data_IF_422078815208
#
_entry.id   IF_422078815208
#
_cell.length_a   1.000
_cell.length_b   1.000
_cell.length_c   1.000
_cell.angle_alpha   90.00
_cell.angle_beta   90.00
_cell.angle_gamma   90.00
#
_symmetry.space_group_name_H-M   'P 1'
#
loop_
_entity.id
_entity.type
_entity.pdbx_description
1 polymer ?
#
# COMPACT_ATOMS: atom_id res chain seq x y z
N UNK A 1 25.99 2.37 -12.76
CA UNK A 1 24.72 2.62 -12.26
C UNK A 1 23.76 3.16 -13.19
N UNK A 2 22.89 1.99 -13.55
CA UNK A 2 22.05 2.85 -14.42
C UNK A 2 20.70 3.42 -13.79
N UNK A 3 20.82 4.59 -14.36
CA UNK A 3 20.10 5.57 -14.23
C UNK A 3 18.33 5.12 -13.65
N UNK A 4 17.46 5.79 -13.18
CA UNK A 4 15.80 4.83 -13.14
C UNK A 4 15.10 6.41 -13.48
N UNK A 5 13.95 5.45 -14.50
CA UNK A 5 13.49 6.42 -15.58
C UNK A 5 12.53 6.56 -14.67
N UNK A 6 12.52 7.63 -13.83
CA UNK A 6 11.30 7.98 -13.54
C UNK A 6 11.59 10.16 -13.13
N UNK A 7 10.36 10.52 -13.01
CA UNK A 7 10.23 11.94 -13.17
C UNK A 7 11.61 12.47 -12.09
N UNK A 8 11.79 13.65 -12.57
CA UNK A 8 12.75 14.72 -11.65
C UNK A 8 12.18 15.53 -10.62
N UNK A 9 11.28 15.83 -10.48
CA UNK A 9 10.52 16.90 -9.98
C UNK A 9 9.89 16.31 -8.83
N UNK A 10 10.39 16.88 -7.92
CA UNK A 10 9.95 16.30 -6.14
C UNK A 10 9.11 17.59 -5.78
N UNK A 11 7.34 16.61 -5.07
CA UNK A 11 6.42 17.25 -4.55
C UNK A 11 6.74 17.04 -2.64
N UNK A 12 7.72 16.21 -2.40
CA UNK A 12 7.93 16.29 -0.73
C UNK A 12 8.94 17.53 -0.46
N UNK A 13 8.78 18.24 0.56
CA UNK A 13 10.41 19.18 1.42
C UNK A 13 11.41 17.79 1.53
N UNK A 14 12.45 17.96 1.95
CA UNK A 14 13.84 17.29 2.13
C UNK A 14 13.82 17.22 3.70
N UNK A 15 13.45 18.21 4.47
CA UNK A 15 13.45 17.77 5.93
C UNK A 15 11.52 16.87 6.32
N UNK A 16 11.48 16.20 7.01
CA UNK A 16 10.40 15.54 7.49
C UNK A 16 10.37 14.78 8.77
N UNK A 17 9.14 14.55 9.83
CA UNK A 17 9.29 13.88 11.09
C UNK A 17 9.70 12.08 10.73
N UNK A 18 9.69 11.52 8.98
CA UNK A 18 9.53 10.37 9.30
C UNK A 18 10.91 9.30 10.02
N UNK A 19 10.62 8.40 10.50
CA UNK A 19 11.90 7.53 10.50
C UNK A 19 12.72 6.93 9.76
N UNK A 20 13.94 7.16 10.07
CA UNK A 20 14.81 6.93 9.08
C UNK A 20 14.62 5.59 8.18
N UNK A 21 14.84 5.25 7.38
CA UNK A 21 14.39 4.03 6.11
C UNK A 21 12.72 3.82 6.35
N UNK A 22 11.83 4.68 6.48
CA UNK A 22 10.31 4.74 6.31
C UNK A 22 10.39 4.57 5.01
N UNK A 23 9.44 2.83 4.58
CA UNK A 23 9.23 2.68 3.35
C UNK A 23 7.52 3.48 2.86
N UNK A 24 7.20 4.35 4.03
CA UNK A 24 6.07 4.79 3.61
C UNK A 24 6.22 6.40 3.23
N UNK A 25 7.38 7.20 3.59
CA UNK A 25 7.75 8.14 3.10
C UNK A 25 8.74 8.17 1.68
N UNK A 26 8.69 7.14 1.10
CA UNK A 26 9.75 6.83 0.13
C UNK A 26 8.70 6.77 -1.09
N UNK A 27 7.45 5.93 -0.64
CA UNK A 27 6.28 5.64 -1.16
C UNK A 27 5.50 6.72 -1.72
N UNK A 28 5.26 7.95 -0.86
CA UNK A 28 4.41 9.02 -1.22
C UNK A 28 5.61 9.68 -1.66
N UNK A 29 6.83 9.91 -2.02
CA UNK A 29 7.79 10.91 -2.71
C UNK A 29 7.41 9.78 -4.30
N UNK A 30 7.49 8.85 -3.99
CA UNK A 30 6.98 8.31 -5.94
C UNK A 30 5.92 8.41 -6.53
N UNK A 31 4.46 8.31 -5.55
CA UNK A 31 3.70 8.51 -5.73
C UNK A 31 3.30 10.11 -6.25
N UNK A 32 3.67 11.06 -5.44
CA UNK A 32 3.28 12.66 -6.32
C UNK A 32 4.29 12.61 -7.32
N UNK A 33 5.60 12.03 -7.33
CA UNK A 33 6.28 12.02 -8.63
C UNK A 33 5.41 11.60 -9.66
N UNK A 34 4.96 10.70 -10.02
CA UNK A 34 4.05 10.56 -10.87
C UNK A 34 2.61 10.77 -10.74
N UNK A 35 1.51 11.45 -10.01
CA UNK A 35 0.67 12.31 -9.94
C UNK A 35 0.42 13.75 -10.01
N UNK A 36 1.76 14.55 -9.91
CA UNK A 36 2.33 16.14 -10.20
C UNK A 36 1.59 16.76 -8.91
N UNK A 37 1.88 18.22 -9.21
CA UNK A 37 0.83 18.67 -8.24
C UNK A 37 -0.25 19.58 -8.38
N UNK A 38 -0.84 19.15 -9.56
CA UNK A 38 -2.59 19.36 -9.47
C UNK A 38 -3.15 17.53 -8.71
N UNK A 39 -2.38 17.41 -7.62
CA UNK A 39 -2.92 16.35 -6.28
C UNK A 39 -3.54 16.83 -5.20
N UNK A 40 -4.45 16.75 -4.54
CA UNK A 40 -4.67 16.73 -3.37
C UNK A 40 -4.88 15.57 -2.33
N UNK A 41 -3.98 15.41 -0.93
CA UNK A 41 -4.26 14.57 -0.47
C UNK A 41 -5.08 14.14 0.50
N UNK A 42 -5.97 13.04 1.01
CA UNK A 42 -6.65 12.71 2.14
C UNK A 42 -5.95 12.13 2.94
N UNK A 43 -5.42 12.38 3.95
CA UNK A 43 -4.86 11.61 4.91
C UNK A 43 -5.38 11.26 6.55
N UNK A 44 -6.32 10.16 6.60
CA UNK A 44 -6.78 10.03 7.91
C UNK A 44 -5.63 9.73 8.82
N UNK A 45 -5.82 9.71 10.15
CA UNK A 45 -5.33 9.11 11.07
C UNK A 45 -4.06 7.92 10.94
N UNK A 46 -2.98 8.34 11.14
CA UNK A 46 -1.90 7.61 10.66
C UNK A 46 -0.06 7.54 11.17
N UNK A 47 0.61 7.38 10.47
CA UNK A 47 2.02 7.62 10.21
C UNK A 47 2.09 9.10 9.67
N UNK A 48 1.71 9.16 8.84
CA UNK A 48 1.23 10.18 7.51
C UNK A 48 0.29 11.76 8.03
N UNK A 49 -0.13 10.96 9.19
CA UNK A 49 -0.86 12.34 9.96
C UNK A 49 0.09 13.11 10.99
N UNK A 50 1.46 12.24 10.87
CA UNK A 50 2.23 13.13 11.67
C UNK A 50 3.51 13.54 10.58
N UNK A 51 3.82 12.75 9.68
CA UNK A 51 5.13 12.83 9.06
C UNK A 51 4.47 14.09 7.83
N UNK A 52 3.07 14.75 7.71
CA UNK A 52 2.58 15.51 6.59
C UNK A 52 3.10 16.89 7.53
N UNK A 53 3.56 16.96 9.14
CA UNK A 53 3.77 17.82 9.48
C UNK A 53 1.92 19.11 10.14
N UNK A 54 2.48 19.26 11.85
CA UNK A 54 1.32 20.60 11.92
C UNK A 54 1.22 21.88 11.06
N UNK A 55 0.22 22.12 10.92
CA UNK A 55 -0.24 23.41 10.31
C UNK A 55 0.87 24.80 11.23
N UNK A 56 1.26 25.80 10.84
CA UNK A 56 1.56 26.06 8.97
C UNK A 56 2.37 25.29 8.54
N UNK A 57 3.17 24.37 9.17
CA UNK A 57 4.06 23.82 8.37
C UNK A 57 3.85 22.18 7.23
N UNK A 58 4.08 21.79 6.65
CA UNK A 58 3.78 21.01 5.46
C UNK A 58 5.45 19.97 4.87
N UNK A 59 5.08 18.86 4.95
CA UNK A 59 6.15 18.12 4.04
C UNK A 59 6.15 17.91 2.48
N UNK A 60 5.01 18.25 2.35
CA UNK A 60 4.39 17.81 0.92
C UNK A 60 3.95 19.33 0.28
N UNK A 61 4.39 19.28 -1.06
CA UNK A 61 4.24 20.82 -1.63
C UNK A 61 2.88 20.52 -2.62
N UNK A 62 2.11 19.93 -2.05
CA UNK A 62 0.55 19.88 -2.52
C UNK A 62 -0.24 19.73 -1.68
N UNK A 63 -1.37 20.44 -1.78
CA UNK A 63 -2.67 20.39 -0.60
C UNK A 63 -3.12 19.00 0.18
N UNK A 64 -2.81 19.03 1.31
CA UNK A 64 -3.58 18.41 2.41
C UNK A 64 -4.79 18.47 3.15
N UNK A 65 -5.51 17.42 2.97
CA UNK A 65 -6.88 17.44 4.27
C UNK A 65 -6.29 16.31 4.98
N UNK A 66 -6.74 16.23 6.36
CA UNK A 66 -6.27 15.78 7.81
C UNK A 66 -8.05 15.45 7.95
N UNK A 67 -8.08 13.94 8.45
CA UNK A 67 -9.71 13.66 8.44
C UNK A 67 -9.34 12.64 9.99
N UNK A 68 -10.43 12.12 10.72
CA UNK A 68 -10.91 10.82 11.10
C UNK A 68 -10.08 9.62 10.55
N UNK A 69 -9.63 8.67 11.64
CA UNK A 69 -9.16 7.23 11.02
C UNK A 69 -10.25 6.55 9.78
N UNK A 70 -11.13 7.06 10.83
CA UNK A 70 -12.64 5.44 9.78
C UNK A 70 -12.09 5.97 8.11
N UNK A 71 -12.54 7.82 7.87
CA UNK A 71 -13.41 8.75 6.62
C UNK A 71 -12.47 8.60 5.53
N UNK A 72 -11.11 8.40 5.43
CA UNK A 72 -10.50 8.48 3.70
C UNK A 72 -11.15 8.87 2.71
N UNK A 73 -12.44 7.18 2.27
CA UNK A 73 -12.91 7.09 1.51
C UNK A 73 -13.80 8.01 1.32
N UNK A 74 -14.84 8.43 2.14
CA UNK A 74 -15.92 9.49 2.76
C UNK A 74 -15.32 10.93 2.28
N UNK A 75 -14.02 10.94 2.90
CA UNK A 75 -13.63 12.70 2.84
C UNK A 75 -13.40 12.90 1.24
N UNK A 76 -12.44 11.83 0.56
CA UNK A 76 -12.08 11.69 -0.51
C UNK A 76 -13.20 11.84 -1.95
N UNK A 77 -14.41 11.42 -1.25
CA UNK A 77 -15.57 11.57 -2.22
C UNK A 77 -16.52 13.11 -2.22
N UNK A 78 -16.22 13.41 -0.73
CA UNK A 78 -16.84 14.85 -0.37
C UNK A 78 -15.95 16.03 -1.56
N UNK A 79 -14.64 15.35 -1.07
CA UNK A 79 -13.66 16.59 -1.81
C UNK A 79 -13.94 16.68 -3.05
N UNK A 80 -14.21 15.02 -4.25
CA UNK A 80 -14.40 14.95 -5.71
C UNK A 80 -15.41 15.76 -5.71
N UNK A 81 -16.67 15.68 -4.89
CA UNK A 81 -17.92 15.93 -5.49
C UNK A 81 -17.82 17.70 -5.67
N UNK A 82 -17.09 18.48 -4.35
CA UNK A 82 -17.22 19.61 -4.57
C UNK A 82 -16.16 20.13 -5.35
N UNK A 83 -15.25 19.37 -6.03
CA UNK A 83 -14.35 19.56 -7.10
C UNK A 83 -15.18 19.58 -8.74
N UNK A 84 -15.84 18.65 -9.30
CA UNK A 84 -17.28 18.47 -9.62
C UNK A 84 -17.99 19.60 -9.85
N UNK A 85 -18.49 20.36 -8.48
CA UNK A 85 -19.26 21.29 -8.28
C UNK A 85 -18.93 22.76 -8.82
N UNK A 86 -17.20 22.59 -8.77
CA UNK A 86 -16.94 23.74 -9.69
C UNK A 86 -16.13 23.60 -11.09
N UNK A 87 -16.30 22.76 -11.39
CA UNK A 87 -16.22 22.67 -13.23
C UNK A 87 -14.87 21.82 -13.26
N UNK A 88 -14.18 21.37 -11.69
CA UNK A 88 -12.49 21.23 -11.76
C UNK A 88 -12.06 19.14 -11.97
N UNK A 89 -12.42 18.95 -13.17
CA UNK A 89 -12.09 17.23 -13.40
C UNK A 89 -10.84 16.98 -13.54
N UNK A 90 -9.45 18.07 -13.73
CA UNK A 90 -7.89 17.79 -13.73
C UNK A 90 -7.29 17.62 -12.37
N UNK A 91 -8.14 18.25 -10.96
CA UNK A 91 -7.09 17.87 -9.56
C UNK A 91 -7.68 16.84 -9.56
N UNK A 92 -6.57 15.39 -9.01
CA UNK A 92 -6.74 14.30 -8.74
C UNK A 92 -6.81 14.46 -7.00
N UNK A 93 -7.72 13.70 -6.49
CA UNK A 93 -8.15 13.53 -5.47
C UNK A 93 -7.35 12.28 -4.78
N UNK A 94 -6.12 12.11 -3.95
CA UNK A 94 -5.56 10.87 -3.42
C UNK A 94 -6.08 11.05 -2.04
N UNK A 95 -6.61 9.32 -1.21
CA UNK A 95 -6.99 9.23 -0.01
C UNK A 95 -5.58 8.28 0.04
N UNK A 96 -4.94 8.44 1.26
CA UNK A 96 -3.21 7.88 1.51
C UNK A 96 -3.45 7.79 3.05
N UNK A 97 -4.19 6.31 3.29
CA UNK A 97 -3.72 5.54 4.14
C UNK A 97 -3.02 4.48 4.56
N UNK A 98 -3.05 4.38 6.20
CA UNK A 98 -2.22 2.96 6.67
C UNK A 98 -3.37 1.73 6.59
N UNK A 99 -2.45 0.43 6.65
CA UNK A 99 -3.21 -0.80 6.55
C UNK A 99 -4.52 -0.44 7.62
N UNK A 100 -4.80 -0.69 8.83
CA UNK A 100 -5.34 -0.39 9.76
C UNK A 100 -6.23 0.33 9.12
N UNK A 101 -6.25 1.57 8.68
CA UNK A 101 -7.43 2.47 8.40
C UNK A 101 -7.82 1.93 7.11
N UNK A 102 -7.28 1.11 6.23
CA UNK A 102 -7.73 0.88 5.14
C UNK A 102 -8.56 -0.61 5.28
N UNK A 103 -7.46 -1.79 6.00
CA UNK A 103 -7.83 -2.72 6.02
C UNK A 103 -9.37 -3.43 7.38
N UNK A 104 -9.13 -2.50 8.04
CA UNK A 104 -9.88 -2.56 9.49
C UNK A 104 -11.19 -1.38 9.58
N UNK A 105 -10.74 -0.19 10.01
CA UNK A 105 -12.12 0.61 10.43
C UNK A 105 -12.40 1.17 9.09
N UNK A 106 -11.61 1.80 8.21
CA UNK A 106 -12.05 2.41 7.31
C UNK A 106 -12.66 1.76 5.56
N UNK A 107 -12.77 -0.03 5.69
CA UNK A 107 -13.09 -0.43 4.82
C UNK A 107 -14.34 -0.44 4.67
N UNK A 108 -15.35 0.30 5.01
CA UNK A 108 -16.85 0.30 4.88
C UNK A 108 -16.87 1.52 3.99
N UNK A 109 -16.41 2.91 4.42
CA UNK A 109 -16.17 4.03 3.61
C UNK A 109 -15.73 3.91 2.46
N UNK A 110 -14.14 2.79 2.14
CA UNK A 110 -14.35 2.64 1.16
C UNK A 110 -14.86 1.54 0.49
N UNK A 111 -15.58 0.67 0.42
CA UNK A 111 -16.37 0.04 -0.28
C UNK A 111 -17.30 0.93 -0.71
N UNK A 112 -18.12 1.98 0.59
CA UNK A 112 -19.19 2.68 -0.12
C UNK A 112 -18.68 3.89 -1.32
N UNK A 113 -17.83 3.95 -0.99
CA UNK A 113 -16.83 5.26 -1.95
C UNK A 113 -16.59 4.24 -3.64
N UNK A 114 -16.44 2.96 -3.81
CA UNK A 114 -16.41 2.20 -4.51
C UNK A 114 -17.46 2.09 -5.18
N UNK A 115 -18.66 1.40 -4.91
CA UNK A 115 -19.95 0.86 -5.01
C UNK A 115 -20.66 2.57 -5.44
N UNK A 116 -20.19 3.49 -4.93
CA UNK A 116 -20.82 4.82 -5.88
C UNK A 116 -20.02 5.01 -6.97
N UNK A 117 -18.87 4.50 -7.35
CA UNK A 117 -17.95 4.75 -8.74
C UNK A 117 -17.06 6.08 -8.81
N UNK A 118 -16.73 6.60 -7.09
CA UNK A 118 -16.07 7.65 -7.48
C UNK A 118 -14.73 7.93 -7.78
N UNK A 119 -14.62 9.01 -8.80
CA UNK A 119 -13.71 9.35 -9.10
C UNK A 119 -12.06 9.59 -8.75
N UNK A 120 -11.97 8.82 -7.67
CA UNK A 120 -10.63 9.21 -6.34
C UNK A 120 -9.38 8.09 -6.68
N UNK A 121 -7.84 8.07 -6.42
CA UNK A 121 -7.17 7.04 -6.36
C UNK A 121 -7.00 6.93 -4.77
N UNK A 122 -7.29 5.60 -4.64
CA UNK A 122 -7.00 5.25 -2.96
C UNK A 122 -5.95 4.38 -2.40
N UNK A 123 -5.08 4.91 -1.46
CA UNK A 123 -3.41 4.12 -1.78
C UNK A 123 -3.62 3.86 -0.05
N UNK A 124 -3.47 2.43 -0.08
CA UNK A 124 -3.43 1.75 1.14
C UNK A 124 -1.66 1.75 1.36
N UNK A 125 -0.80 2.43 1.81
CA UNK A 125 0.68 2.42 2.27
C UNK A 125 0.56 1.11 3.44
N UNK A 126 1.23 -0.01 2.87
CA UNK A 126 0.50 -0.63 4.07
C UNK A 126 2.63 -1.46 4.79
N UNK A 127 2.36 -0.92 5.77
CA UNK A 127 3.66 -1.61 6.83
C UNK A 127 3.10 -2.74 7.83
N UNK A 128 2.16 -3.46 7.58
CA UNK A 128 1.71 -4.40 8.04
C UNK A 128 0.96 -4.70 9.64
N UNK A 129 1.01 -3.23 10.19
CA UNK A 129 0.37 -3.06 11.54
C UNK A 129 -0.11 -1.55 11.86
N UNK A 130 -1.16 -1.56 12.80
CA UNK A 130 -1.38 -0.18 13.18
C UNK A 130 0.39 0.58 13.87
N UNK A 131 1.40 1.23 12.91
CA UNK A 131 2.54 1.22 13.56
C UNK A 131 2.51 2.39 14.12
N UNK A 132 2.07 3.49 14.14
CA UNK A 132 2.06 4.69 15.00
C UNK A 132 1.57 4.98 16.22
N UNK A 133 0.65 4.07 16.39
CA UNK A 133 -0.31 3.98 17.73
C UNK A 133 0.85 2.75 18.85
N UNK A 134 2.26 2.23 18.16
CA UNK A 134 2.88 1.57 18.78
C UNK A 134 2.27 -0.07 18.45
N UNK A 135 2.73 -0.10 17.09
CA UNK A 135 2.95 -1.29 16.67
C UNK A 135 1.47 -2.64 16.73
N UNK A 136 1.04 -2.32 17.02
CA UNK A 136 -0.79 -3.02 17.32
C UNK A 136 -0.83 -4.23 15.88
N UNK A 137 -1.83 -5.16 16.32
CA UNK A 137 -1.74 -6.73 15.07
C UNK A 137 -2.74 -5.52 14.17
N UNK A 138 -2.68 -5.34 12.71
CA UNK A 138 -3.95 -5.16 11.77
C UNK A 138 -4.60 -6.30 10.82
N UNK A 139 -5.30 -6.03 10.21
CA UNK A 139 -5.96 -7.48 9.10
C UNK A 139 -4.63 -7.81 8.28
N UNK A 140 -3.91 -6.74 7.87
CA UNK A 140 -2.60 -6.48 7.08
C UNK A 140 -1.53 -7.55 7.86
N UNK A 141 -1.37 -7.92 8.71
CA UNK A 141 -0.54 -8.50 9.54
C UNK A 141 -0.16 -9.90 9.24
N UNK A 142 1.41 -10.44 8.85
CA UNK A 142 1.20 -11.47 8.48
C UNK A 142 0.93 -12.25 9.79
N UNK A 143 0.59 -13.33 8.99
CA UNK A 143 0.76 -14.79 9.59
C UNK A 143 2.41 -15.16 10.62
N UNK A 144 2.25 -15.54 11.30
CA UNK A 144 3.16 -15.44 12.49
C UNK A 144 4.04 -14.46 13.24
N UNK A 145 3.43 -13.01 12.61
CA UNK A 145 3.87 -11.70 13.54
C UNK A 145 3.62 -11.63 14.62
N UNK A 146 4.56 -11.30 15.39
CA UNK A 146 4.63 -10.30 16.73
C UNK A 146 4.52 -9.29 16.57
N UNK A 147 3.45 -8.92 17.55
CA UNK A 147 3.05 -7.20 17.67
C UNK A 147 2.68 -6.94 19.28
N UNK A 148 2.28 -6.13 19.33
CA UNK A 148 2.47 -5.62 20.77
C UNK A 148 0.66 -5.75 21.50
N UNK A 149 -0.28 -6.69 20.41
CA UNK A 149 -1.06 -6.73 20.61
C UNK A 149 -1.21 -8.98 20.13
N UNK A 150 -0.36 -8.84 19.90
CA UNK A 150 0.18 -10.09 19.88
C UNK A 150 1.32 -10.55 20.36
N UNK A 151 1.52 -10.81 21.76
CA UNK A 151 3.24 -11.16 22.30
C UNK A 151 3.44 -12.36 22.67
N UNK A 152 4.77 -12.74 23.03
CA UNK A 152 4.84 -14.12 23.29
C UNK A 152 4.42 -15.26 22.22
N UNK A 153 3.70 -16.08 22.88
CA UNK A 153 3.25 -17.37 22.21
C UNK A 153 1.96 -17.00 21.19
N UNK A 154 1.08 -15.93 21.76
CA UNK A 154 -0.03 -15.34 21.31
C UNK A 154 0.37 -14.41 19.82
N UNK A 155 1.42 -14.97 18.93
CA UNK A 155 1.57 -14.18 17.55
C UNK A 155 0.19 -14.23 16.98
N UNK A 156 0.33 -13.73 15.87
CA UNK A 156 -1.20 -13.51 14.26
C UNK A 156 -1.08 -15.45 13.99
N UNK A 157 -1.94 -15.83 14.10
CA UNK A 157 -2.34 -17.29 13.58
C UNK A 157 -3.44 -17.29 12.52
N UNK A 158 -3.59 -16.13 11.81
CA UNK A 158 -4.45 -15.77 11.06
C UNK A 158 -4.27 -15.15 9.64
N UNK A 159 -4.12 -15.56 8.26
CA UNK A 159 -3.71 -15.60 7.00
C UNK A 159 -4.28 -13.29 6.92
N UNK A 160 -3.16 -13.13 6.10
CA UNK A 160 -3.56 -11.43 5.77
C UNK A 160 -4.77 -11.13 4.70
N UNK A 161 -5.57 -10.26 4.85
CA UNK A 161 -6.49 -9.58 4.09
C UNK A 161 -5.84 -9.56 2.72
N UNK A 162 -6.50 -10.10 2.12
CA UNK A 162 -6.26 -9.08 0.63
C UNK A 162 -7.00 -8.20 0.14
N UNK A 163 -6.68 -7.18 0.29
CA UNK A 163 -7.36 -6.02 0.15
C UNK A 163 -7.92 -5.79 -1.41
N UNK A 164 -7.02 -6.07 -2.53
CA UNK A 164 -7.19 -6.20 -3.93
C UNK A 164 -7.81 -6.80 -4.98
N UNK A 165 -7.99 -8.39 -4.17
CA UNK A 165 -9.12 -9.18 -4.12
C UNK A 165 -10.58 -8.72 -3.54
N UNK A 166 -10.45 -7.98 -2.34
CA UNK A 166 -12.12 -7.71 -2.00
C UNK A 166 -12.32 -6.52 -2.94
N UNK A 167 -11.67 -5.36 -3.86
CA UNK A 167 -11.87 -4.22 -4.19
C UNK A 167 -12.07 -5.61 -5.62
N UNK A 168 -11.60 -5.89 -5.95
CA UNK A 168 -11.64 -6.59 -7.77
C UNK A 168 -13.02 -6.99 -7.39
N UNK A 169 -13.38 -7.93 -6.66
CA UNK A 169 -15.20 -8.24 -6.51
C UNK A 169 -15.90 -7.20 -6.47
N UNK A 170 -15.51 -5.47 -6.23
CA UNK A 170 -16.58 -4.97 -6.69
C UNK A 170 -16.48 -4.23 -8.33
N UNK A 171 -15.70 -5.07 -9.02
CA UNK A 171 -15.64 -4.41 -10.32
C UNK A 171 -14.85 -2.92 -10.59
N UNK A 172 -13.88 -2.66 -9.39
CA UNK A 172 -13.52 -1.77 -10.22
C UNK A 172 -12.67 -0.95 -10.97
N UNK A 173 -12.70 0.01 -11.85
CA UNK A 173 -11.50 -0.46 -13.29
C UNK A 173 -9.84 -0.49 -12.97
N UNK A 174 -9.37 -0.69 -12.18
CA UNK A 174 -8.26 -0.69 -11.13
C UNK A 174 -7.67 -0.83 -10.09
N UNK A 175 -7.19 -1.81 -9.75
CA UNK A 175 -6.45 -2.20 -8.63
C UNK A 175 -4.50 -2.63 -8.95
N UNK A 176 -4.14 -2.39 -8.18
CA UNK A 176 -2.60 -2.68 -8.41
C UNK A 176 -2.01 -2.63 -6.85
N UNK A 177 -1.01 -4.19 -6.83
CA UNK A 177 -0.17 -3.84 -5.85
C UNK A 177 1.16 -3.24 -6.36
N UNK A 178 2.12 -2.81 -5.50
CA UNK A 178 3.05 -1.88 -5.61
C UNK A 178 4.04 -1.89 -4.49
N UNK A 179 5.77 -1.80 -4.99
CA UNK A 179 6.56 -1.94 -4.06
C UNK A 179 7.78 -0.84 -3.95
N UNK A 180 8.31 0.12 -2.85
CA UNK A 180 9.09 0.59 -2.73
C UNK A 180 10.63 0.10 -3.26
N UNK A 181 10.75 -0.91 -4.06
CA UNK A 181 11.93 -1.72 -4.21
C UNK A 181 11.92 -1.75 -5.71
N UNK A 182 10.40 -1.30 -6.39
CA UNK A 182 10.50 -1.14 -7.87
C UNK A 182 9.76 0.01 -8.29
N UNK A 183 10.73 1.10 -8.33
CA UNK A 183 10.43 2.48 -8.31
C UNK A 183 9.50 2.76 -9.87
N UNK A 184 10.59 2.27 -10.78
CA UNK A 184 9.51 2.15 -12.18
C UNK A 184 8.34 1.86 -12.68
N UNK A 185 8.00 0.07 -11.91
CA UNK A 185 6.94 -0.21 -11.93
C UNK A 185 5.55 0.69 -11.03
N UNK A 186 6.04 1.21 -10.10
CA UNK A 186 5.11 2.09 -8.82
C UNK A 186 4.69 3.03 -9.89
N UNK A 187 5.41 4.09 -10.84
CA UNK A 187 5.23 5.35 -10.91
C UNK A 187 4.15 4.70 -12.36
N UNK A 188 4.49 4.08 -12.88
CA UNK A 188 3.90 3.45 -13.85
C UNK A 188 2.05 3.15 -13.48
N UNK A 189 2.40 2.78 -12.46
CA UNK A 189 0.96 2.28 -12.00
C UNK A 189 0.27 3.23 -11.45
N UNK A 190 0.87 4.17 -10.92
CA UNK A 190 -0.18 5.73 -10.47
C UNK A 190 0.12 6.50 -11.31
N UNK A 191 0.76 6.34 -12.47
CA UNK A 191 0.32 7.13 -13.77
C UNK A 191 -0.73 6.78 -14.29
N UNK A 192 -0.93 4.93 -14.79
CA UNK A 192 -1.89 4.18 -15.01
C UNK A 192 -3.42 4.76 -14.06
N UNK A 193 -3.29 4.99 -12.96
CA UNK A 193 -4.40 5.03 -12.23
C UNK A 193 -4.52 6.73 -12.56
N UNK A 194 -4.06 7.42 -12.95
CA UNK A 194 -4.22 9.30 -12.94
C UNK A 194 -5.08 9.05 -14.56
N UNK A 195 -4.63 8.54 -15.23
CA UNK A 195 -5.17 8.24 -16.59
C UNK A 195 -6.14 7.53 -16.72
N UNK A 196 -6.63 6.37 -15.82
CA UNK A 196 -8.03 6.02 -15.82
C UNK A 196 -8.94 6.87 -14.95
N UNK A 197 -10.35 6.84 -15.27
CA UNK A 197 -11.77 7.70 -14.66
C UNK A 197 -12.29 6.89 -14.43
N UNK A 198 -13.53 7.45 -13.69
CA UNK A 198 -14.89 7.10 -14.05
C UNK A 198 -15.20 5.60 -12.78
N UNK A 199 -14.34 5.56 -11.74
CA UNK A 199 -14.48 5.01 -10.58
C UNK A 199 -12.86 5.09 -9.62
N UNK A 200 -13.08 3.82 -8.63
CA UNK A 200 -12.01 4.10 -7.46
C UNK A 200 -10.80 3.42 -8.25
N UNK A 201 -9.97 3.92 -8.03
CA UNK A 201 -8.46 3.29 -8.18
C UNK A 201 -7.98 2.85 -6.95
N UNK A 202 -7.69 1.74 -7.25
CA UNK A 202 -6.74 1.06 -5.69
C UNK A 202 -5.36 0.68 -5.89
N UNK A 203 -4.72 1.11 -4.85
CA UNK A 203 -2.99 0.57 -4.82
C UNK A 203 -2.93 0.29 -3.43
N UNK A 204 -2.40 -1.02 -3.32
CA UNK A 204 -1.88 -1.54 -2.12
C UNK A 204 -0.22 -1.29 -2.30
N UNK A 205 0.19 -0.58 -1.57
CA UNK A 205 1.74 -0.22 -1.70
C UNK A 205 2.64 -0.95 -0.77
N UNK A 206 3.23 -1.56 -0.76
CA UNK A 206 4.23 -2.02 0.48
C UNK A 206 5.20 -0.96 0.93
N UNK A 207 5.27 -1.07 2.22
CA UNK A 207 6.22 -0.33 2.90
C UNK A 207 6.84 -0.65 3.82
N UNK A 208 7.89 -0.84 3.78
CA UNK A 208 8.41 -0.91 5.17
C UNK A 208 8.78 -0.60 6.36
N UNK A 209 8.56 -1.01 7.41
CA UNK A 209 8.59 -0.13 8.60
C UNK A 209 9.99 -0.50 9.73
N UNK A 210 11.23 0.03 9.50
CA UNK A 210 12.18 -0.49 10.20
C UNK A 210 11.84 -0.57 11.32
N UNK A 211 11.80 0.56 12.41
CA UNK A 211 11.23 0.49 13.81
C UNK A 211 10.23 -0.80 14.46
N UNK A 212 8.85 -1.10 13.55
CA UNK A 212 7.86 -2.05 13.90
C UNK A 212 8.49 -3.63 13.09
N UNK A 213 9.57 -3.64 12.43
CA UNK A 213 9.79 -4.60 11.87
C UNK A 213 11.00 -5.01 12.38
N UNK A 214 11.85 -4.34 13.38
CA UNK A 214 12.99 -4.73 13.80
C UNK A 214 14.62 -4.96 12.90
N UNK A 215 13.95 -4.01 11.98
CA UNK A 215 15.12 -3.98 10.68
C UNK A 215 16.20 -2.79 11.03
N UNK A 216 17.02 -2.98 10.28
CA UNK A 216 18.01 -1.63 10.30
C UNK A 216 17.73 -0.53 9.25
N UNK A 217 17.51 0.48 9.30
CA UNK A 217 17.05 1.68 8.43
C UNK A 217 17.35 1.34 6.84
N UNK A 218 18.61 0.87 6.71
CA UNK A 218 18.89 0.79 5.17
C UNK A 218 19.18 -0.22 4.63
N UNK A 219 17.73 -1.22 5.27
CA UNK A 219 17.60 -2.61 4.83
C UNK A 219 16.05 -2.17 4.09
N UNK A 220 15.57 -1.33 4.66
CA UNK A 220 14.46 -1.00 3.71
C UNK A 220 13.98 -1.63 2.57
N UNK A 221 14.61 -1.04 1.39
CA UNK A 221 14.69 -1.38 -0.16
C UNK A 221 14.52 -2.39 -0.04
N UNK A 222 16.02 -3.63 0.26
CA UNK A 222 16.24 -4.80 0.26
C UNK A 222 15.04 -5.63 0.85
N UNK A 223 14.81 -5.37 1.71
CA UNK A 223 13.49 -6.14 2.44
C UNK A 223 12.54 -6.25 1.81
N UNK A 224 12.01 -5.03 1.19
CA UNK A 224 10.61 -4.65 0.36
C UNK A 224 11.27 -5.72 -1.11
N UNK A 225 12.07 -5.73 -1.50
CA UNK A 225 12.93 -6.48 -2.46
C UNK A 225 12.78 -8.14 -2.42
N UNK A 226 12.86 -8.26 -1.38
CA UNK A 226 13.01 -9.67 -1.33
C UNK A 226 11.14 -10.12 -0.66
N UNK A 227 10.79 -9.60 -0.38
CA UNK A 227 9.42 -9.59 -0.24
C UNK A 227 8.68 -9.74 -1.65
N UNK A 228 8.88 -8.95 -2.47
CA UNK A 228 8.54 -9.17 -4.02
C UNK A 228 9.36 -10.79 -4.55
N UNK A 229 10.45 -10.75 -4.25
CA UNK A 229 11.16 -11.57 -4.86
C UNK A 229 10.77 -12.97 -4.34
N UNK A 230 10.32 -13.01 -3.20
CA UNK A 230 9.88 -14.29 -2.21
C UNK A 230 8.25 -15.26 -2.63
N UNK A 231 7.58 -13.71 -3.69
CA UNK A 231 6.07 -14.06 -3.38
C UNK A 231 5.54 -13.51 -2.45
N UNK A 232 5.53 -13.13 -1.41
CA UNK A 232 5.32 -12.68 -0.20
C UNK A 232 4.28 -11.58 -0.74
N UNK A 233 4.89 -10.95 -1.61
CA UNK A 233 4.08 -9.64 -1.85
C UNK A 233 4.51 -9.34 -2.98
N UNK A 234 3.60 -10.29 -4.22
CA UNK A 234 3.48 -10.19 -5.78
C UNK A 234 3.18 -9.32 -5.92
N UNK A 235 3.64 -8.44 -6.89
CA UNK A 235 3.64 -7.27 -7.74
C UNK A 235 2.58 -7.55 -9.27
N UNK A 236 1.49 -7.09 -9.24
CA UNK A 236 0.18 -7.18 -10.09
C UNK A 236 -0.33 -6.32 -10.40
N UNK A 237 -1.28 -6.63 -10.80
CA UNK A 237 -2.86 -5.59 -11.63
C UNK A 237 -4.15 -6.15 -11.91
N UNK A 238 -4.98 -5.57 -11.28
CA UNK A 238 -6.45 -5.96 -11.72
C UNK A 238 -7.14 -5.13 -12.47
N UNK A 239 -7.24 -4.98 -14.26
CA UNK A 239 -8.37 -4.12 -14.63
C UNK A 239 -10.10 -4.77 -14.59
N UNK A 240 -10.46 -3.94 -14.34
CA UNK A 240 -12.66 -4.20 -14.33
C UNK A 240 -12.93 -5.39 -13.30
N UNK A 241 -11.62 -5.66 -12.07
CA UNK A 241 -11.82 -6.50 -11.75
C UNK A 241 -11.27 -7.68 -11.88
N UNK A 242 -11.46 -8.05 -13.23
CA UNK A 242 -11.37 -9.35 -13.74
C UNK A 242 -9.72 -9.61 -14.46
N UNK A 243 -9.22 -8.56 -15.24
CA UNK A 243 -8.53 -9.09 -15.69
C UNK A 243 -6.74 -8.73 -15.07
N UNK A 244 -5.88 -10.07 -14.64
CA UNK A 244 -5.18 -9.98 -14.24
C UNK A 244 -3.89 -10.04 -14.73
N UNK A 245 -3.19 -9.26 -14.86
CA UNK A 245 -1.60 -8.97 -14.68
C UNK A 245 -0.37 -9.10 -14.13
N UNK A 246 0.79 -10.24 -14.14
CA UNK A 246 1.73 -10.49 -13.00
C UNK A 246 2.98 -9.38 -13.88
N UNK A 247 3.25 -8.17 -13.03
CA UNK A 247 4.26 -7.87 -13.46
C UNK A 247 6.08 -8.55 -13.08
N UNK A 248 5.90 -8.80 -11.78
CA UNK A 248 7.28 -9.24 -11.61
C UNK A 248 6.89 -10.98 -10.74
N UNK A 249 7.66 -12.20 -11.03
CA UNK A 249 7.43 -12.99 -10.77
C UNK A 249 8.62 -13.16 -9.49
N UNK A 250 8.26 -13.94 -8.48
CA UNK A 250 9.36 -14.08 -8.03
C UNK A 250 9.72 -15.53 -8.00
N UNK A 251 11.22 -15.77 -7.40
CA UNK A 251 11.99 -17.08 -7.54
C UNK A 251 12.74 -17.58 -6.16
N UNK A 252 12.74 -16.62 -5.01
CA UNK A 252 13.29 -17.12 -3.56
C UNK A 252 12.25 -17.62 -2.66
N UNK A 253 12.71 -18.24 -2.44
CA UNK A 253 12.02 -18.70 -0.77
C UNK A 253 11.53 -17.76 0.37
N UNK A 254 10.29 -17.86 1.03
CA UNK A 254 9.90 -16.84 1.34
C UNK A 254 11.17 -16.67 2.93
N UNK A 255 11.22 -17.27 3.43
CA UNK A 255 12.33 -17.69 4.59
C UNK A 255 13.34 -16.63 4.39
N UNK A 256 14.35 -16.50 3.33
CA UNK A 256 14.96 -15.12 2.73
C UNK A 256 14.12 -13.64 3.27
N UNK A 257 12.89 -13.72 3.19
CA UNK A 257 12.09 -12.51 3.52
C UNK A 257 12.17 -12.57 4.82
N UNK A 258 11.56 -13.55 5.64
CA UNK A 258 11.26 -13.42 7.13
C UNK A 258 12.55 -13.48 7.37
N UNK A 259 13.22 -14.47 7.83
CA UNK A 259 14.92 -14.80 8.85
C UNK A 259 15.42 -13.27 8.86
N UNK A 260 15.17 -12.18 8.15
CA UNK A 260 15.76 -10.86 7.90
C UNK A 260 15.13 -9.89 9.07
N UNK A 261 13.53 -10.21 9.65
CA UNK A 261 13.03 -9.45 10.43
C UNK A 261 13.39 -9.78 11.86
N UNK A 262 13.24 -9.24 12.45
CA UNK A 262 13.07 -8.89 14.23
C UNK A 262 11.60 -9.72 14.83
N UNK A 263 11.16 -9.59 13.84
CA UNK A 263 9.13 -9.42 14.31
C UNK A 263 8.99 -11.34 13.99
N UNK A 264 9.87 -11.56 13.31
CA UNK A 264 9.67 -13.37 12.77
C UNK A 264 10.81 -14.06 13.41
N UNK A 265 11.72 -13.88 14.41
CA UNK A 265 12.76 -14.38 15.33
C UNK A 265 12.38 -15.53 15.76
N UNK A 266 11.24 -15.93 15.91
CA UNK A 266 10.72 -16.62 17.40
C UNK A 266 10.31 -17.92 16.31
N UNK A 267 9.92 -17.59 15.21
CA UNK A 267 9.12 -18.79 14.04
C UNK A 267 10.78 -19.77 14.31
N UNK A 268 10.11 -21.21 13.78
CA UNK A 268 10.46 -22.08 13.64
C UNK A 268 10.78 -22.88 12.34
N UNK A 269 11.25 -23.49 12.11
CA UNK A 269 11.77 -24.35 10.40
C UNK A 269 9.97 -24.49 10.23
N UNK A 270 8.74 -25.52 11.08
CA UNK A 270 8.45 -25.90 10.55
C UNK A 270 7.19 -24.37 10.08
N UNK A 271 7.05 -23.56 11.44
CA UNK A 271 6.47 -22.30 11.18
C UNK A 271 6.67 -21.85 9.53
N UNK A 272 8.09 -21.94 9.40
CA UNK A 272 8.49 -21.25 8.38
C UNK A 272 8.08 -21.69 6.68
N UNK A 273 8.00 -22.93 7.01
CA UNK A 273 7.60 -24.20 5.95
C UNK A 273 5.95 -23.78 6.18
N UNK A 274 5.20 -23.83 6.99
CA UNK A 274 3.87 -23.48 6.69
C UNK A 274 3.38 -21.82 5.97
N UNK A 275 4.46 -21.39 6.37
CA UNK A 275 4.35 -20.09 5.50
C UNK A 275 4.41 -19.87 4.01
N UNK A 276 5.63 -20.70 3.82
CA UNK A 276 6.05 -21.26 2.19
C UNK A 276 4.84 -21.46 1.69
N UNK A 277 4.02 -23.00 2.34
CA UNK A 277 2.73 -23.10 1.67
C UNK A 277 1.93 -22.44 1.22
N UNK A 278 1.46 -21.60 2.65
CA UNK A 278 0.83 -20.37 2.16
C UNK A 278 0.84 -19.24 1.29
N UNK A 279 2.24 -19.25 0.96
CA UNK A 279 2.29 -18.25 -0.22
C UNK A 279 2.68 -18.84 -1.57
N UNK A 280 2.85 -20.24 -1.38
CA UNK A 280 2.54 -21.00 -2.78
C UNK A 280 1.22 -20.93 -2.69
N UNK A 281 -0.03 -21.10 -2.50
CA UNK A 281 -1.14 -21.56 -2.33
C UNK A 281 -1.50 -20.19 -3.25
N UNK A 282 -1.34 -18.91 -2.39
CA UNK A 282 -1.75 -17.61 -3.28
C UNK A 282 -1.24 -17.01 -4.20
N UNK A 283 -0.04 -17.57 -4.22
CA UNK A 283 0.64 -18.01 -5.90
C UNK A 283 -0.02 -18.54 -6.85
N UNK A 284 -0.30 -19.42 -6.67
CA UNK A 284 -1.25 -20.72 -7.55
C UNK A 284 -2.63 -19.81 -7.67
N UNK A 285 -3.04 -19.66 -6.88
CA UNK A 285 -4.55 -18.71 -7.24
C UNK A 285 -4.17 -17.53 -8.28
N UNK A 286 -3.54 -16.80 -7.95
CA UNK A 286 -2.78 -15.55 -8.91
C UNK A 286 -2.04 -15.85 -10.17
N UNK A 287 -1.62 -16.97 -10.37
CA UNK A 287 -1.50 -17.44 -11.92
C UNK A 287 -2.32 -18.25 -12.28
N UNK A 288 -3.95 -18.98 -11.65
CA UNK A 288 -5.17 -19.10 -12.38
C UNK A 288 -5.73 -18.17 -12.84
N UNK A 289 -5.80 -17.06 -12.16
CA UNK A 289 -6.21 -16.07 -12.43
C UNK A 289 -5.93 -15.06 -14.04
N UNK A 290 -4.86 -14.98 -13.21
CA UNK A 290 -3.73 -14.89 -14.81
C UNK A 290 -4.06 -15.20 -16.33
N UNK A 291 -4.00 -16.59 -15.89
CA UNK A 291 -3.86 -17.57 -16.84
C UNK A 291 -5.60 -17.62 -17.47
N UNK A 292 -6.73 -17.06 -17.04
CA UNK A 292 -7.98 -17.14 -17.63
C UNK A 292 -8.11 -15.71 -18.29
N UNK A 293 -7.52 -14.56 -17.65
CA UNK A 293 -7.34 -13.23 -18.57
C UNK A 293 -6.80 -13.51 -19.32
N UNK A 294 -5.70 -14.45 -20.21
CA UNK A 294 -5.40 -14.21 -21.69
C UNK A 294 -6.08 -15.04 -22.43
N UNK A 295 -6.91 -15.87 -22.32
CA UNK A 295 -7.98 -16.70 -23.23
C UNK A 295 -9.61 -15.93 -23.17
N UNK A 296 -9.56 -14.81 -22.26
CA UNK A 296 -10.99 -13.54 -22.69
C UNK A 296 -10.39 -12.44 -23.75
#
# INVERSE_FOLDING_TARGET
MTRLNIPDVDYMYAGHVGCPGCGATIAMRFALKALGDKTIVVIPACCWGVIAGPYPQSSLKVPILQTAFATAGATASGLRAALDMKGDSETTVMAWAGDGGTFDIGIQALSGAVERNEDIIYVCYDNEAYMNTGVQRSSATPFGTRTTTTPGKGWKKTRKKNMVEILAAHRIPYAATASIAYPEDMIQKFEKARRMKGGTRFLHVFATCPTGWRIPSEMSVKIARLAVQSNVFPLYEVTDGVDYTINIKGYRPASDYLKVQGRFKHLTDEDFEQIQNMVDEDWGVLLLKTSRSQKS
#
